data_IF_929637271647
#
_entry.id   IF_929637271647
#
_cell.length_a   1.000
_cell.length_b   1.000
_cell.length_c   1.000
_cell.angle_alpha   90.00
_cell.angle_beta   90.00
_cell.angle_gamma   90.00
#
_symmetry.space_group_name_H-M   'P 1'
#
loop_
_entity.id
_entity.type
_entity.pdbx_description
1 polymer ?
#
# COMPACT_ATOMS: atom_id res chain seq x y z
N UNK A 1 1.69 -13.16 -1.49
CA UNK A 1 0.56 -13.81 -2.46
C UNK A 1 -0.53 -12.30 -2.28
N UNK A 2 -1.17 -11.83 -3.02
CA UNK A 2 -1.86 -10.60 -2.90
C UNK A 2 -3.05 -10.35 -3.98
N UNK A 3 -4.24 -10.39 -3.78
CA UNK A 3 -5.43 -9.98 -4.59
C UNK A 3 -6.75 -11.30 -3.94
N UNK A 4 -7.90 -11.48 -4.51
CA UNK A 4 -8.88 -12.23 -4.16
C UNK A 4 -9.14 -13.76 -4.16
N UNK A 5 -8.43 -14.22 -4.99
CA UNK A 5 -7.94 -15.48 -5.19
C UNK A 5 -6.47 -15.90 -4.19
N UNK A 6 -6.31 -15.07 -3.48
CA UNK A 6 -5.00 -15.34 -2.46
C UNK A 6 -5.06 -16.49 -1.32
N UNK A 7 -6.39 -16.60 -0.73
CA UNK A 7 -7.21 -17.42 -0.10
C UNK A 7 -7.31 -18.66 -0.88
N UNK A 8 -7.73 -18.93 -1.46
CA UNK A 8 -8.14 -19.89 -2.48
C UNK A 8 -6.72 -20.72 -3.10
N UNK A 9 -5.83 -19.97 -3.47
CA UNK A 9 -4.47 -20.16 -4.00
C UNK A 9 -3.75 -21.86 -2.78
N UNK A 10 -3.81 -20.51 -1.54
CA UNK A 10 -3.10 -21.47 -0.67
C UNK A 10 -4.48 -22.23 -0.23
N UNK A 11 -4.89 -22.40 0.33
CA UNK A 11 -6.15 -23.37 0.29
C UNK A 11 -5.95 -24.89 -0.05
N UNK A 12 -5.70 -24.41 -1.61
CA UNK A 12 -5.52 -25.92 -2.57
C UNK A 12 -3.90 -26.37 -2.05
N UNK A 13 -2.86 -25.82 -1.73
CA UNK A 13 -1.33 -26.40 -1.45
C UNK A 13 -0.71 -26.26 -0.21
N UNK A 14 -1.48 -25.75 0.70
CA UNK A 14 -1.05 -25.68 2.08
C UNK A 14 -2.16 -26.84 2.96
N UNK A 15 -1.03 -27.30 4.04
CA UNK A 15 -1.55 -28.26 4.99
C UNK A 15 -0.94 -28.23 5.77
N UNK A 16 -2.09 -27.28 6.87
CA UNK A 16 -1.81 -26.84 8.16
C UNK A 16 -1.47 -28.16 9.38
N UNK A 17 -0.90 -27.94 9.63
CA UNK A 17 -0.70 -29.43 10.80
C UNK A 17 -1.91 -29.57 11.72
N UNK A 18 -2.52 -28.29 12.31
CA UNK A 18 -4.10 -28.26 12.42
C UNK A 18 -4.95 -28.49 11.81
N UNK A 19 -5.83 -29.50 11.48
CA UNK A 19 -7.19 -29.46 10.41
C UNK A 19 -7.91 -28.19 10.35
N UNK A 20 -7.31 -27.21 10.41
CA UNK A 20 -7.73 -25.70 10.26
C UNK A 20 -8.39 -25.38 9.17
N UNK A 21 -9.28 -25.14 8.33
CA UNK A 21 -9.84 -24.73 7.14
C UNK A 21 -9.34 -22.96 6.78
N UNK A 22 -8.15 -23.00 6.16
CA UNK A 22 -7.47 -21.97 5.94
C UNK A 22 -8.31 -20.49 5.09
N UNK A 23 -9.55 -20.70 5.02
CA UNK A 23 -10.25 -19.77 4.66
C UNK A 23 -10.76 -19.38 5.92
N UNK A 24 -11.30 -19.95 6.40
CA UNK A 24 -12.32 -19.36 8.08
C UNK A 24 -11.28 -19.02 8.67
N UNK A 25 -9.45 -19.25 9.15
CA UNK A 25 -9.27 -19.02 10.19
C UNK A 25 -9.17 -17.02 10.43
N UNK A 26 -9.07 -16.78 11.65
CA UNK A 26 -8.86 -15.14 11.66
C UNK A 26 -7.74 -14.53 10.80
N UNK A 27 -7.97 -13.43 10.63
CA UNK A 27 -6.79 -12.50 10.16
C UNK A 27 -5.45 -12.06 11.14
N UNK A 28 -4.31 -12.02 10.32
CA UNK A 28 -3.12 -11.20 11.49
C UNK A 28 -2.98 -12.77 12.34
N UNK A 29 -3.04 -13.99 11.28
CA UNK A 29 -2.64 -14.96 12.10
C UNK A 29 -1.65 -16.29 11.30
N UNK A 30 -0.75 -16.96 12.18
CA UNK A 30 0.53 -17.52 11.89
C UNK A 30 0.29 -19.20 11.95
N UNK A 31 0.34 -19.97 10.78
CA UNK A 31 -0.04 -21.34 10.43
C UNK A 31 0.82 -22.24 10.31
N UNK A 32 1.46 -22.82 10.92
CA UNK A 32 2.31 -24.20 11.19
C UNK A 32 1.99 -25.28 10.15
N UNK A 33 2.74 -25.62 9.19
CA UNK A 33 2.00 -26.70 8.39
C UNK A 33 3.25 -27.05 7.10
N UNK A 34 2.38 -27.52 5.91
CA UNK A 34 3.64 -28.05 5.15
C UNK A 34 3.46 -27.41 3.84
N UNK A 35 3.59 -26.76 2.20
CA UNK A 35 3.11 -27.26 1.33
C UNK A 35 2.95 -28.14 0.26
N UNK A 36 2.26 -28.50 -0.12
CA UNK A 36 2.19 -30.03 -0.38
C UNK A 36 1.68 -29.85 -2.08
N UNK A 37 2.21 -30.67 -3.67
CA UNK A 37 1.74 -30.71 -4.27
C UNK A 37 0.34 -31.25 -4.68
N UNK A 38 -0.87 -30.72 -5.05
CA UNK A 38 -2.02 -31.11 -4.75
C UNK A 38 -2.26 -32.24 -6.30
N UNK A 39 -1.52 -32.56 -7.19
CA UNK A 39 -1.24 -33.57 -8.25
C UNK A 39 -0.35 -34.79 -7.92
N UNK A 40 0.21 -34.28 -6.84
CA UNK A 40 1.54 -35.38 -6.69
C UNK A 40 1.48 -36.29 -5.36
N UNK A 41 1.06 -34.83 -4.42
CA UNK A 41 1.03 -35.20 -3.13
C UNK A 41 2.32 -35.00 -2.33
N UNK A 42 3.65 -34.89 -3.41
CA UNK A 42 4.82 -34.48 -2.76
C UNK A 42 4.78 -33.01 -1.48
N UNK A 43 5.28 -33.61 -0.97
CA UNK A 43 5.57 -32.36 0.29
C UNK A 43 6.62 -31.48 0.18
N UNK A 44 6.62 -30.01 -0.61
CA UNK A 44 8.18 -29.23 -0.89
C UNK A 44 8.85 -29.16 0.38
N UNK A 45 8.04 -28.43 1.44
CA UNK A 45 8.43 -27.72 2.70
C UNK A 45 7.57 -27.52 3.36
N UNK A 46 8.13 -27.65 5.29
CA UNK A 46 7.33 -27.70 6.16
C UNK A 46 7.59 -25.86 6.57
N UNK A 47 6.13 -25.24 6.54
CA UNK A 47 6.15 -23.99 6.18
C UNK A 47 5.72 -22.75 7.37
N UNK A 48 5.87 -21.64 7.83
CA UNK A 48 4.95 -21.20 8.36
C UNK A 48 4.22 -20.10 7.72
N UNK A 49 2.67 -20.01 7.53
CA UNK A 49 1.78 -19.46 6.51
C UNK A 49 1.12 -18.22 7.10
N UNK A 50 1.68 -16.59 6.92
CA UNK A 50 0.58 -15.59 7.48
C UNK A 50 -0.79 -15.38 6.41
N UNK A 51 -1.70 -15.30 7.09
CA UNK A 51 -3.18 -15.21 6.74
C UNK A 51 -3.45 -13.83 7.06
N UNK A 52 -3.75 -12.57 5.98
CA UNK A 52 -4.14 -11.37 6.53
C UNK A 52 -5.30 -11.14 5.12
N UNK A 53 -6.24 -10.81 6.32
CA UNK A 53 -7.44 -10.77 5.40
C UNK A 53 -7.62 -9.02 5.24
N UNK A 54 -7.94 -8.64 3.74
CA UNK A 54 -8.76 -7.12 3.60
C UNK A 54 -9.88 -6.32 4.60
N UNK A 55 -9.74 -5.27 5.21
CA UNK A 55 -8.53 -4.29 4.13
C UNK A 55 -7.44 -4.01 4.82
N UNK A 56 -7.10 -4.80 6.30
CA UNK A 56 -6.22 -4.08 6.88
C UNK A 56 -4.39 -4.96 6.40
N UNK A 57 -4.15 -4.79 5.02
CA UNK A 57 -3.41 -5.28 4.69
C UNK A 57 -2.60 -4.42 3.87
N UNK A 58 -1.01 -4.87 3.58
CA UNK A 58 0.15 -3.76 2.92
C UNK A 58 -1.10 -3.44 1.05
N UNK A 59 -1.58 -4.31 0.42
CA UNK A 59 -2.05 -3.71 -0.56
C UNK A 59 -3.73 -3.44 -0.38
N UNK A 60 -4.15 -3.11 0.60
CA UNK A 60 -5.62 -4.04 0.91
C UNK A 60 -6.49 -4.62 0.46
N UNK A 61 -5.68 -6.03 -0.39
CA UNK A 61 -6.10 -7.07 -0.90
C UNK A 61 -6.11 -8.02 0.32
N UNK A 62 -6.77 -9.01 0.31
CA UNK A 62 -6.49 -10.67 1.03
C UNK A 62 -5.10 -11.21 0.97
N UNK A 63 -4.13 -11.14 1.56
CA UNK A 63 -2.31 -10.97 1.31
C UNK A 63 -2.07 -12.65 2.20
N UNK A 64 -1.64 -13.38 1.62
CA UNK A 64 -0.61 -14.65 2.25
C UNK A 64 0.47 -14.46 2.24
N UNK A 65 1.15 -14.85 3.25
CA UNK A 65 3.04 -14.75 2.97
C UNK A 65 3.28 -16.25 3.33
N UNK A 66 3.89 -16.90 2.51
CA UNK A 66 4.94 -18.27 2.98
C UNK A 66 6.25 -18.10 3.14
N UNK A 67 6.31 -18.29 4.46
CA UNK A 67 7.91 -18.63 4.67
C UNK A 67 8.49 -20.00 4.47
N UNK A 68 9.06 -19.78 3.99
CA UNK A 68 9.66 -21.35 4.03
C UNK A 68 11.23 -21.24 4.20
N UNK A 69 11.95 -22.22 3.91
CA UNK A 69 13.67 -22.51 3.94
C UNK A 69 13.95 -21.89 2.63
N UNK A 70 14.55 -20.82 3.10
CA UNK A 70 15.48 -19.74 2.09
C UNK A 70 16.50 -20.78 0.73
N UNK A 71 16.37 -21.88 0.11
CA UNK A 71 17.08 -22.19 -0.38
C UNK A 71 16.20 -21.92 -1.97
N UNK A 72 17.11 -21.47 -2.15
CA UNK A 72 16.60 -21.53 -4.16
C UNK A 72 15.68 -22.75 -5.43
N UNK A 73 15.97 -23.95 -4.57
CA UNK A 73 15.18 -25.02 -5.30
C UNK A 73 13.76 -24.87 -4.35
N UNK A 74 14.01 -24.71 -3.32
CA UNK A 74 12.32 -24.91 -1.90
C UNK A 74 11.35 -23.61 -3.00
N UNK A 75 12.22 -22.61 -2.87
CA UNK A 75 11.90 -21.34 -2.90
C UNK A 75 10.82 -21.28 -4.78
N UNK A 76 11.91 -21.38 -5.58
CA UNK A 76 11.39 -22.18 -6.58
C UNK A 76 10.34 -22.65 -6.98
N UNK A 77 10.35 -23.92 -6.65
CA UNK A 77 9.14 -25.09 -6.59
C UNK A 77 7.96 -24.71 -6.09
N UNK A 78 7.87 -23.83 -4.92
CA UNK A 78 6.92 -23.06 -4.05
C UNK A 78 6.30 -22.07 -4.69
N UNK A 79 7.13 -21.05 -6.02
CA UNK A 79 6.35 -20.08 -6.93
C UNK A 79 5.94 -21.17 -7.95
N UNK A 80 6.17 -21.25 -8.41
CA UNK A 80 6.05 -22.35 -9.41
C UNK A 80 4.64 -23.02 -9.39
N UNK A 81 3.91 -23.54 -8.15
CA UNK A 81 3.19 -24.37 -7.59
C UNK A 81 2.29 -23.10 -7.68
N UNK A 82 2.71 -22.20 -6.86
CA UNK A 82 1.45 -20.79 -6.75
C UNK A 82 0.93 -20.44 -8.15
N UNK A 83 1.82 -20.20 -8.83
CA UNK A 83 1.56 -19.59 -10.06
C UNK A 83 0.83 -20.99 -10.88
N UNK A 84 0.43 -22.46 -10.93
CA UNK A 84 0.11 -23.34 -11.33
C UNK A 84 -1.32 -23.79 -11.04
N UNK A 85 -1.20 -22.62 -9.30
CA UNK A 85 -2.68 -22.33 -9.20
C UNK A 85 -3.82 -21.71 -9.78
N UNK A 86 -2.84 -20.66 -10.39
CA UNK A 86 -3.77 -19.41 -10.95
C UNK A 86 -3.04 -18.26 -10.75
N UNK A 87 -1.93 -18.46 -9.79
CA UNK A 87 -1.18 -16.95 -9.16
C UNK A 87 -0.80 -16.74 -10.89
N UNK A 88 -0.50 -15.12 -10.73
CA UNK A 88 0.38 -14.70 -11.93
C UNK A 88 1.58 -14.07 -11.32
N UNK A 89 2.52 -14.03 -12.02
CA UNK A 89 4.17 -13.16 -11.48
C UNK A 89 3.50 -11.67 -11.57
N UNK A 90 3.93 -11.30 -10.35
CA UNK A 90 3.87 -9.77 -10.23
C UNK A 90 4.73 -8.64 -10.85
N UNK A 91 4.58 -8.03 -11.04
CA UNK A 91 5.97 -6.71 -12.08
C UNK A 91 6.14 -6.46 -10.85
N UNK A 92 7.39 -5.75 -11.61
CA UNK A 92 8.33 -4.72 -10.53
C UNK A 92 7.18 -3.58 -10.08
N UNK A 93 7.28 -3.52 -8.73
CA UNK A 93 6.33 -2.66 -7.98
C UNK A 93 4.87 -2.76 -7.87
N UNK A 94 4.66 -3.87 -8.27
CA UNK A 94 3.57 -4.32 -8.29
C UNK A 94 2.39 -3.93 -6.85
N UNK A 95 3.18 -4.65 -5.95
CA UNK A 95 2.34 -4.58 -4.68
C UNK A 95 2.09 -3.25 -3.97
N UNK A 96 3.51 -2.21 -3.98
CA UNK A 96 3.37 -1.06 -3.78
C UNK A 96 2.42 -0.34 -4.54
N UNK A 97 1.88 -0.59 -5.86
CA UNK A 97 1.05 -0.03 -6.61
C UNK A 97 -0.12 -0.28 -6.36
N UNK A 98 -0.32 -1.73 -6.23
CA UNK A 98 -1.97 -1.74 -5.51
C UNK A 98 -2.27 -1.36 -4.17
N UNK A 99 -1.09 -1.16 -3.28
CA UNK A 99 -1.30 -0.25 -2.08
C UNK A 99 -1.70 0.99 -2.53
N UNK A 100 -1.34 1.76 -3.35
CA UNK A 100 -1.28 3.53 -3.41
C UNK A 100 -2.82 3.04 -4.66
N UNK A 101 -2.96 2.54 -5.48
CA UNK A 101 -4.56 2.39 -5.80
C UNK A 101 -5.61 1.93 -5.23
N UNK A 102 -5.55 1.39 -3.88
CA UNK A 102 -6.12 1.09 -2.96
C UNK A 102 -6.84 1.88 -1.93
N UNK A 103 -5.86 2.81 -2.17
CA UNK A 103 -5.97 4.39 -0.88
C UNK A 103 -4.96 4.42 0.09
N UNK A 104 -4.33 3.03 0.20
CA UNK A 104 -3.39 2.88 1.90
C UNK A 104 -2.56 3.81 1.88
N UNK A 105 -1.85 4.22 0.41
CA UNK A 105 -0.86 4.96 0.72
C UNK A 105 -0.55 5.99 -0.57
N UNK A 106 -0.16 7.44 -0.31
CA UNK A 106 0.10 8.45 -1.14
C UNK A 106 0.72 7.89 -2.63
N UNK A 107 0.79 9.16 -2.99
CA UNK A 107 2.55 8.46 -4.38
C UNK A 107 3.34 9.02 -3.72
N UNK A 108 3.89 9.75 -3.06
CA UNK A 108 4.82 10.10 -2.22
C UNK A 108 5.50 9.13 -1.14
N UNK A 109 4.87 8.08 -0.46
CA UNK A 109 4.50 7.77 0.32
C UNK A 109 5.23 6.38 -0.64
N UNK A 110 4.64 5.99 -1.74
CA UNK A 110 5.00 5.36 -2.84
C UNK A 110 6.37 5.38 -3.26
N UNK A 111 6.70 6.12 -3.26
CA UNK A 111 8.06 6.54 -4.03
C UNK A 111 9.11 6.18 -2.69
N UNK A 112 8.77 6.61 -1.50
CA UNK A 112 9.83 6.62 -0.13
C UNK A 112 10.12 5.07 0.12
N UNK A 113 9.07 4.04 -0.24
CA UNK A 113 9.30 2.66 -0.04
C UNK A 113 10.97 2.01 -0.51
N UNK A 114 10.78 2.61 -1.90
CA UNK A 114 12.22 1.93 -2.41
C UNK A 114 13.65 3.01 -2.43
N UNK A 115 13.00 4.16 -1.94
CA UNK A 115 14.21 5.14 -0.64
C UNK A 115 14.38 4.60 0.23
N UNK A 116 13.76 3.77 1.18
CA UNK A 116 14.34 3.41 2.25
C UNK A 116 15.11 2.02 1.95
N UNK A 117 14.77 1.25 0.85
CA UNK A 117 14.81 0.05 0.51
C UNK A 117 16.86 0.07 -0.14
N UNK A 118 16.71 1.49 -0.56
CA UNK A 118 17.82 1.34 -1.64
C UNK A 118 19.07 2.79 -0.83
N UNK A 119 18.58 3.21 0.66
CA UNK A 119 19.34 4.06 1.27
C UNK A 119 20.72 3.56 1.11
N UNK A 120 21.44 4.28 0.94
CA UNK A 120 22.98 4.26 1.67
C UNK A 120 23.25 4.60 2.47
N UNK A 121 23.08 5.81 3.29
CA UNK A 121 23.58 6.67 4.45
C UNK A 121 21.50 6.14 5.44
N UNK A 122 22.18 6.43 6.63
CA UNK A 122 21.43 6.97 7.32
C UNK A 122 20.75 8.03 7.47
N UNK A 123 21.09 9.19 6.93
CA UNK A 123 20.87 10.12 6.71
C UNK A 123 19.37 10.18 5.61
N UNK A 124 19.47 9.32 4.39
CA UNK A 124 18.57 9.22 3.30
C UNK A 124 17.60 8.34 3.92
N UNK A 125 17.99 7.45 4.44
CA UNK A 125 16.86 6.43 5.20
C UNK A 125 15.90 7.05 5.83
N UNK A 126 16.50 8.08 7.19
CA UNK A 126 15.65 9.47 7.72
C UNK A 126 14.85 10.43 6.99
N UNK A 127 15.45 10.43 5.39
CA UNK A 127 14.38 11.78 5.00
C UNK A 127 13.18 10.64 4.33
N UNK A 128 13.64 9.48 3.94
CA UNK A 128 12.35 8.25 3.04
C UNK A 128 11.29 8.17 4.37
N UNK A 129 11.83 7.60 5.23
CA UNK A 129 11.28 7.23 6.35
C UNK A 129 10.23 8.48 6.75
N UNK A 130 10.63 9.87 6.87
CA UNK A 130 9.97 10.56 7.26
C UNK A 130 8.59 10.89 6.00
N UNK A 131 9.03 10.83 4.76
CA UNK A 131 8.25 10.95 3.39
C UNK A 131 7.36 9.44 3.51
N UNK A 132 7.93 8.22 4.45
CA UNK A 132 6.75 7.03 4.10
C UNK A 132 5.73 7.44 5.03
N UNK A 133 6.08 8.06 6.61
CA UNK A 133 4.71 8.73 7.29
C UNK A 133 3.90 9.33 6.85
N UNK A 134 3.70 10.26 5.42
CA UNK A 134 2.74 11.18 5.18
C UNK A 134 3.07 12.53 5.50
N UNK A 135 4.31 12.35 5.56
CA UNK A 135 4.38 13.90 5.58
C UNK A 135 4.18 15.00 4.62
N UNK A 136 4.82 14.74 3.47
CA UNK A 136 5.00 15.58 2.57
C UNK A 136 3.55 15.88 1.74
N UNK A 137 2.98 14.72 1.97
CA UNK A 137 1.57 14.33 1.48
C UNK A 137 0.43 15.30 2.30
N UNK A 138 0.97 15.34 3.62
CA UNK A 138 0.19 16.45 4.71
C UNK A 138 0.77 17.77 3.75
N UNK A 139 1.72 18.07 4.02
CA UNK A 139 2.16 19.21 3.42
C UNK A 139 1.21 19.93 2.64
N UNK A 140 1.22 18.78 1.23
CA UNK A 140 0.74 19.07 0.45
C UNK A 140 -0.71 18.92 0.01
N UNK A 141 -1.36 18.68 1.09
CA UNK A 141 -2.91 18.81 1.01
C UNK A 141 -3.44 20.10 2.09
N UNK A 142 -2.56 20.52 3.07
CA UNK A 142 -2.65 21.81 3.37
C UNK A 142 -2.55 22.86 2.72
N UNK A 143 -1.72 22.82 1.92
CA UNK A 143 -1.40 24.02 0.50
C UNK A 143 -2.73 24.25 -0.24
N UNK A 144 -2.85 23.03 -0.64
CA UNK A 144 -3.92 22.51 -1.84
C UNK A 144 -5.60 23.53 -1.00
N UNK A 145 -5.98 22.77 0.32
CA UNK A 145 -6.96 23.28 0.55
C UNK A 145 -7.21 24.82 0.68
N UNK A 146 -5.85 25.29 1.30
CA UNK A 146 -5.88 26.83 1.38
C UNK A 146 -6.15 27.17 -0.05
N UNK A 147 -5.16 26.84 -1.24
CA UNK A 147 -5.30 27.43 -2.58
C UNK A 147 -6.90 26.99 -2.84
N UNK A 148 -7.68 26.32 -2.99
CA UNK A 148 -8.88 25.75 -3.08
C UNK A 148 -10.32 26.67 -2.54
N UNK A 149 -9.77 27.08 -1.36
CA UNK A 149 -10.61 28.12 -0.17
C UNK A 149 -10.97 29.41 -0.84
N UNK A 150 -8.93 29.87 -1.42
CA UNK A 150 -8.58 31.52 -2.14
C UNK A 150 -9.28 31.20 -3.62
N UNK A 151 -9.38 30.48 -4.04
CA UNK A 151 -10.19 29.76 -5.56
C UNK A 151 -11.46 30.00 -5.33
N UNK A 152 -12.24 29.08 -4.11
CA UNK A 152 -13.83 29.47 -4.09
C UNK A 152 -14.35 30.87 -3.39
N UNK A 153 -13.28 31.84 -3.09
CA UNK A 153 -13.67 33.34 -2.59
C UNK A 153 -13.66 33.81 -4.03
N UNK A 154 -12.69 33.75 -5.03
CA UNK A 154 -12.33 34.57 -5.97
C UNK A 154 -13.25 33.83 -6.94
N UNK A 155 -14.00 33.17 -7.12
CA UNK A 155 -15.08 32.52 -7.98
C UNK A 155 -16.39 33.25 -7.61
N UNK A 156 -16.64 33.15 -6.19
CA UNK A 156 -18.25 33.82 -5.62
C UNK A 156 -17.78 35.60 -6.45
N UNK A 157 -16.57 35.94 -6.02
CA UNK A 157 -16.66 37.47 -6.45
C UNK A 157 -16.78 37.66 -7.88
N UNK A 158 -16.52 36.67 -9.35
CA UNK A 158 -16.72 36.59 -10.19
C UNK A 158 -18.10 36.64 -10.35
N UNK A 159 -18.77 35.76 -9.83
CA UNK A 159 -20.78 35.65 -10.28
C UNK A 159 -21.29 36.24 -9.37
N UNK A 160 -20.51 36.90 -8.40
CA UNK A 160 -21.37 37.98 -7.88
C UNK A 160 -20.83 39.52 -7.79
N UNK A 161 -20.44 39.82 -8.93
CA UNK A 161 -19.45 41.71 -8.80
C UNK A 161 -20.67 42.71 -8.00
N UNK A 162 -21.96 42.28 -7.93
CA UNK A 162 -22.71 43.31 -7.41
C UNK A 162 -22.87 43.53 -5.82
N UNK A 163 -22.10 42.37 -5.36
CA UNK A 163 -21.93 41.95 -3.93
C UNK A 163 -20.51 42.62 -3.86
N UNK A 164 -20.71 44.34 -3.54
CA UNK A 164 -19.60 44.73 -2.93
C UNK A 164 -18.19 44.06 -2.05
N UNK A 165 -17.50 43.71 -2.53
CA UNK A 165 -16.13 43.09 -1.89
C UNK A 165 -15.20 44.29 -0.81
N UNK A 166 -15.55 44.32 0.27
CA UNK A 166 -14.51 44.66 1.32
C UNK A 166 -12.77 45.08 0.79
N UNK A 167 -12.67 45.94 0.61
CA UNK A 167 -11.34 45.96 0.58
C UNK A 167 -10.09 45.53 1.70
N UNK A 168 -10.63 45.30 2.80
CA UNK A 168 -10.33 44.57 3.46
C UNK A 168 -10.36 42.94 3.31
N UNK A 169 -11.53 42.23 2.35
CA UNK A 169 -11.37 41.29 1.87
C UNK A 169 -10.19 40.67 0.99
N UNK A 170 -10.13 41.95 0.07
CA UNK A 170 -9.00 42.02 -1.20
C UNK A 170 -7.87 41.82 -0.72
N UNK A 171 -7.77 42.49 0.35
CA UNK A 171 -6.27 42.36 1.04
C UNK A 171 -5.89 41.23 1.76
N UNK A 172 -6.67 40.73 2.45
CA UNK A 172 -7.04 39.30 2.84
C UNK A 172 -6.49 38.26 2.12
N UNK A 173 -7.62 37.80 0.57
CA UNK A 173 -6.52 36.83 -0.11
C UNK A 173 -5.25 37.41 -0.87
N UNK A 174 -5.17 38.55 -0.67
CA UNK A 174 -3.80 38.77 -1.64
C UNK A 174 -2.60 38.61 -0.62
N UNK A 175 -2.56 38.55 0.52
CA UNK A 175 -1.92 38.20 1.74
C UNK A 175 -2.13 36.89 1.89
N UNK A 176 -3.02 36.08 2.19
CA UNK A 176 -2.93 34.82 1.79
C UNK A 176 -2.29 34.22 0.85
N UNK A 177 -2.79 34.29 -0.43
CA UNK A 177 -2.22 34.38 -1.56
C UNK A 177 -0.42 34.10 -1.54
N UNK A 178 0.03 35.47 -1.03
CA UNK A 178 1.50 35.47 -0.71
C UNK A 178 2.28 34.48 0.20
N UNK A 179 1.65 34.08 1.09
CA UNK A 179 1.78 33.16 2.45
C UNK A 179 1.88 31.71 1.80
N UNK A 180 1.25 31.42 1.14
CA UNK A 180 1.26 29.91 0.01
C UNK A 180 2.40 29.87 -0.94
N UNK A 181 2.51 31.11 -1.33
CA UNK A 181 3.80 31.27 -2.52
C UNK A 181 4.91 30.82 -1.37
N UNK A 182 4.88 31.54 -0.09
CA UNK A 182 6.08 31.25 0.62
C UNK A 182 6.65 29.74 1.31
N UNK A 183 5.98 29.16 1.26
CA UNK A 183 5.48 27.99 1.41
C UNK A 183 6.24 26.48 0.51
N UNK A 184 5.56 27.30 -0.56
CA UNK A 184 6.02 26.54 -2.12
C UNK A 184 7.84 26.48 -1.87
#
# INVERSE_FOLDING_TARGET
LSGDRALDIISRIFRPYKKKDVKNVKTHTLHYGHIVDPDTGEVYDEVLVSIMKKPNTYTREDIVEINCHGGIVVTSKILELVLKQGARLAEPGEFTKRAFLNGRIDLSQAEAVIDIITAKTMLANKYAQKQLSGYLGQKMRKLKDRMMELLAHLLALIDFPEDDVDELERWQMLESAKEILKEI
#
